data_IF_112065283070
#
_entry.id   IF_112065283070
#
_cell.length_a   1.000
_cell.length_b   1.000
_cell.length_c   1.000
_cell.angle_alpha   90.00
_cell.angle_beta   90.00
_cell.angle_gamma   90.00
#
_symmetry.space_group_name_H-M   'P 1'
#
loop_
_entity.id
_entity.type
_entity.pdbx_description
1 polymer ?
#
# COMPACT_ATOMS: atom_id res chain seq x y z
N UNK A 1 8.63 34.82 -9.84
CA UNK A 1 9.56 34.10 -9.96
C UNK A 1 9.14 32.69 -9.40
N UNK A 2 8.55 31.74 -10.32
CA UNK A 2 8.06 30.60 -10.52
C UNK A 2 8.93 29.70 -10.10
N UNK A 3 9.06 28.70 -8.84
CA UNK A 3 9.68 27.96 -8.13
C UNK A 3 9.71 26.68 -8.90
N UNK A 4 10.89 26.61 -9.67
CA UNK A 4 10.85 24.86 -10.40
C UNK A 4 10.93 24.22 -9.10
N UNK A 5 9.64 22.98 -9.03
CA UNK A 5 9.84 21.62 -8.14
C UNK A 5 11.06 21.03 -8.46
N UNK A 6 11.64 20.26 -7.41
CA UNK A 6 12.47 19.50 -8.20
C UNK A 6 12.44 18.63 -9.14
N UNK A 7 13.29 18.15 -10.15
CA UNK A 7 12.91 17.26 -11.24
C UNK A 7 12.83 15.41 -10.32
N UNK A 8 11.60 15.05 -10.04
CA UNK A 8 11.47 13.72 -9.62
C UNK A 8 12.59 12.45 -10.72
N UNK A 9 12.94 11.70 -10.48
CA UNK A 9 13.55 10.74 -11.62
C UNK A 9 11.46 9.70 -11.63
N UNK A 10 10.94 10.49 -12.16
CA UNK A 10 9.92 10.14 -13.07
C UNK A 10 10.19 9.30 -13.81
N UNK A 11 9.20 8.15 -13.63
CA UNK A 11 8.95 6.97 -15.08
C UNK A 11 9.55 8.30 -16.27
N UNK A 12 10.03 7.89 -17.86
CA UNK A 12 10.05 8.13 -18.60
C UNK A 12 8.29 8.91 -19.32
N UNK A 13 7.92 9.88 -19.54
CA UNK A 13 6.80 10.18 -20.07
C UNK A 13 5.96 9.24 -21.11
N UNK A 14 6.65 8.46 -21.43
CA UNK A 14 6.32 7.59 -22.61
C UNK A 14 6.32 6.20 -21.89
N UNK A 15 6.02 6.17 -20.54
CA UNK A 15 6.33 5.08 -20.19
C UNK A 15 4.50 4.80 -19.49
N UNK A 16 4.20 3.83 -20.04
CA UNK A 16 2.52 3.15 -19.63
C UNK A 16 1.76 3.59 -18.58
N UNK A 17 2.92 3.40 -17.61
CA UNK A 17 2.32 3.89 -15.77
C UNK A 17 2.74 4.75 -15.38
N UNK A 18 3.21 5.87 -16.35
CA UNK A 18 3.94 7.42 -15.75
C UNK A 18 2.63 8.30 -15.16
N UNK A 19 1.63 7.94 -15.17
CA UNK A 19 0.51 8.47 -14.80
C UNK A 19 0.00 7.75 -12.98
N UNK A 20 0.38 6.84 -13.18
CA UNK A 20 0.01 6.08 -11.65
C UNK A 20 1.51 5.99 -10.67
N UNK A 21 1.35 5.96 -9.42
CA UNK A 21 2.90 6.11 -8.68
C UNK A 21 2.98 4.78 -8.17
N UNK A 22 1.74 3.50 -8.42
CA UNK A 22 2.15 1.89 -8.30
C UNK A 22 2.14 1.29 -9.50
N UNK A 23 3.32 0.88 -9.62
CA UNK A 23 3.09 -0.50 -11.14
C UNK A 23 2.39 -1.66 -10.85
N UNK A 24 1.29 -1.62 -11.61
CA UNK A 24 -0.11 -2.61 -11.45
C UNK A 24 0.07 -3.90 -12.43
N UNK A 25 1.45 -3.59 -13.09
CA UNK A 25 1.96 -5.12 -14.29
C UNK A 25 2.69 -6.14 -13.23
N UNK A 26 3.25 -5.59 -12.27
CA UNK A 26 3.54 -6.59 -11.09
C UNK A 26 2.36 -6.98 -10.37
N UNK A 27 2.05 -8.61 -10.44
CA UNK A 27 1.26 -9.29 -10.14
C UNK A 27 1.18 -10.25 -8.67
N UNK A 28 2.58 -10.14 -8.49
CA UNK A 28 2.81 -10.53 -7.24
C UNK A 28 4.12 -10.15 -6.86
N UNK A 29 4.30 -9.98 -4.94
CA UNK A 29 5.35 -9.75 -4.63
C UNK A 29 5.41 -11.18 -3.53
N UNK A 30 6.43 -10.45 -3.39
CA UNK A 30 7.31 -11.90 -2.16
C UNK A 30 9.01 -10.88 -1.16
N UNK A 31 9.23 -10.93 -0.58
CA UNK A 31 10.25 -10.80 0.03
C UNK A 31 10.44 -11.80 1.66
N UNK A 32 12.05 -12.04 1.81
CA UNK A 32 12.63 -12.78 3.02
C UNK A 32 12.89 -11.68 3.97
N UNK A 33 13.77 -10.34 3.19
CA UNK A 33 14.71 -9.49 4.29
C UNK A 33 14.35 -8.06 3.84
N UNK A 34 15.38 -7.01 4.36
CA UNK A 34 14.92 -5.82 3.85
C UNK A 34 15.18 -5.55 3.08
N UNK A 35 16.40 -6.29 2.31
CA UNK A 35 16.90 -5.62 0.62
C UNK A 35 15.92 -5.87 -0.81
N UNK A 36 15.31 -7.29 0.30
CA UNK A 36 14.31 -7.21 -0.77
C UNK A 36 12.82 -7.04 -0.86
N UNK A 37 12.70 -6.57 0.19
CA UNK A 37 11.26 -5.39 0.69
C UNK A 37 11.55 -4.66 0.05
N UNK A 38 12.96 -3.09 0.45
CA UNK A 38 13.23 -2.24 -0.40
C UNK A 38 13.16 -2.33 -1.85
N UNK A 39 13.58 -3.14 -2.33
CA UNK A 39 13.92 -3.46 -3.92
C UNK A 39 12.46 -3.25 -4.65
N UNK A 40 11.61 -4.67 -3.88
CA UNK A 40 10.25 -4.59 -4.18
C UNK A 40 9.52 -3.03 -4.18
N UNK A 41 9.66 -2.44 -2.96
CA UNK A 41 9.35 -1.12 -2.92
C UNK A 41 9.87 0.14 -4.21
N UNK A 42 10.92 -0.13 -4.61
CA UNK A 42 11.61 0.31 -5.55
C UNK A 42 11.04 0.22 -6.81
N UNK A 43 11.01 -0.98 -6.92
CA UNK A 43 9.83 -1.21 -7.77
C UNK A 43 8.32 -1.23 -8.27
N UNK A 44 7.52 -1.42 -7.32
CA UNK A 44 6.29 -1.05 -7.05
C UNK A 44 6.14 -0.10 -7.16
N UNK A 45 6.39 0.95 -5.94
CA UNK A 45 6.59 2.16 -6.04
C UNK A 45 6.89 3.04 -6.91
N UNK A 46 8.13 2.90 -7.69
CA UNK A 46 9.01 3.35 -8.61
C UNK A 46 9.58 4.92 -7.62
N UNK A 47 9.78 3.75 -5.99
CA UNK A 47 10.40 4.80 -5.21
C UNK A 47 11.79 5.03 -5.07
N UNK A 48 12.54 5.77 -5.07
CA UNK A 48 14.16 5.89 -4.53
C UNK A 48 14.10 6.24 -3.10
N UNK A 49 15.28 5.88 -2.45
CA UNK A 49 15.11 6.06 -1.36
C UNK A 49 15.70 7.49 -0.91
N UNK A 50 15.93 8.71 -2.10
CA UNK A 50 16.89 9.73 -1.95
C UNK A 50 15.14 10.67 -2.49
N UNK A 51 14.02 10.19 -2.36
CA UNK A 51 12.64 11.13 -2.36
C UNK A 51 12.07 10.42 -1.68
N UNK A 52 11.85 10.88 0.14
CA UNK A 52 10.96 10.76 0.85
C UNK A 52 9.56 11.66 0.55
N UNK A 53 9.06 12.47 -0.30
CA UNK A 53 7.96 12.99 -0.47
C UNK A 53 7.54 11.83 -1.42
N UNK A 54 8.21 10.95 -1.60
CA UNK A 54 7.34 10.44 -2.65
C UNK A 54 6.57 9.29 -2.26
N UNK A 55 6.74 8.28 -1.12
CA UNK A 55 6.08 8.01 -0.42
C UNK A 55 4.96 8.50 0.09
N UNK A 56 4.69 9.50 0.33
CA UNK A 56 3.11 10.42 0.66
C UNK A 56 2.24 10.48 -0.77
N UNK A 57 2.50 11.28 -1.58
CA UNK A 57 2.25 10.56 -2.94
C UNK A 57 1.39 9.46 -3.38
N UNK A 58 2.36 8.06 -2.83
CA UNK A 58 1.90 6.50 -2.71
C UNK A 58 0.86 6.64 -1.52
N UNK A 59 0.87 6.89 -0.97
CA UNK A 59 -0.27 6.69 0.46
C UNK A 59 -1.39 7.91 -0.07
N UNK A 60 -1.25 9.24 -0.55
CA UNK A 60 -2.16 9.79 -1.26
C UNK A 60 -3.02 9.17 -2.22
N UNK A 61 -2.03 8.72 -3.31
CA UNK A 61 -2.93 8.11 -4.51
C UNK A 61 -3.48 6.89 -4.05
N UNK A 62 -3.37 5.94 -3.18
CA UNK A 62 -3.77 4.70 -2.59
C UNK A 62 -5.21 5.12 -1.68
N UNK A 63 -5.13 5.82 -0.97
CA UNK A 63 -6.84 6.71 0.24
C UNK A 63 -7.54 7.06 -0.75
N UNK A 64 -7.04 8.38 -1.83
CA UNK A 64 -7.74 8.50 -2.79
C UNK A 64 -8.66 7.61 -3.29
N UNK A 65 -7.97 6.82 -3.67
CA UNK A 65 -8.69 5.77 -4.52
C UNK A 65 -9.69 4.70 -3.43
N UNK A 66 -9.40 4.76 -1.82
CA UNK A 66 -9.81 3.60 -0.95
C UNK A 66 -10.69 3.91 0.29
N UNK A 67 -10.47 5.19 0.21
CA UNK A 67 -11.01 6.27 1.51
C UNK A 67 -12.77 5.63 1.54
N UNK A 68 -13.03 6.05 0.70
CA UNK A 68 -14.96 5.50 0.49
C UNK A 68 -15.24 3.93 0.73
N UNK A 69 -14.48 3.30 0.46
CA UNK A 69 -14.64 1.56 0.09
C UNK A 69 -14.40 1.30 1.61
N UNK A 70 -15.83 0.71 2.21
CA UNK A 70 -16.12 -0.10 3.29
C UNK A 70 -15.04 -1.03 3.70
N UNK A 71 -14.63 -1.99 2.85
CA UNK A 71 -13.51 -3.29 2.70
C UNK A 71 -12.30 -2.59 2.94
N UNK A 72 -11.40 -1.57 2.66
CA UNK A 72 -10.37 -0.72 2.92
C UNK A 72 -10.60 -0.21 4.45
N UNK A 73 -11.31 0.68 4.35
CA UNK A 73 -11.59 1.70 5.44
C UNK A 73 -11.30 0.45 6.78
N UNK A 74 -12.24 -0.63 6.99
CA UNK A 74 -12.32 -1.32 8.19
C UNK A 74 -10.63 -2.21 8.13
N UNK A 75 -9.75 -2.41 7.14
CA UNK A 75 -8.57 -2.47 7.58
C UNK A 75 -8.01 -1.95 8.08
N UNK A 76 -8.02 -0.54 7.71
CA UNK A 76 -6.86 0.61 7.81
C UNK A 76 -7.09 0.85 9.58
N UNK A 77 -8.01 1.13 10.06
CA UNK A 77 -9.17 1.07 11.29
C UNK A 77 -8.37 -0.14 11.77
N UNK A 78 -8.37 -1.30 11.21
CA UNK A 78 -8.29 -2.94 12.42
C UNK A 78 -6.85 -2.90 12.88
N UNK A 79 -5.85 -2.08 11.80
CA UNK A 79 -4.22 -2.34 12.15
C UNK A 79 -3.86 -1.01 12.69
N UNK A 80 -4.50 0.17 12.80
CA UNK A 80 -4.24 0.96 13.83
C UNK A 80 -4.61 0.50 14.79
N UNK A 81 -5.95 0.11 15.05
CA UNK A 81 -6.73 0.10 16.58
C UNK A 81 -5.61 -1.05 17.22
N UNK A 82 -5.24 -2.13 16.67
CA UNK A 82 -4.18 -3.28 16.98
C UNK A 82 -2.76 -2.79 17.30
N UNK A 83 -2.06 -1.80 16.85
CA UNK A 83 -0.82 -1.77 16.95
C UNK A 83 -0.36 -0.55 17.28
N UNK A 84 -1.61 0.69 17.41
CA UNK A 84 -1.16 2.01 18.08
C UNK A 84 -2.32 2.64 18.87
N UNK A 85 -3.34 1.60 19.48
CA UNK A 85 -4.52 2.02 20.60
C UNK A 85 -5.38 3.60 19.01
N UNK A 86 -5.11 3.41 18.13
CA UNK A 86 -5.82 4.51 17.31
C UNK A 86 -6.54 4.09 16.18
N UNK A 87 -7.54 4.60 15.70
CA UNK A 87 -8.63 4.56 14.60
C UNK A 87 -8.56 5.51 13.33
N UNK A 88 -6.73 5.76 13.40
CA UNK A 88 -6.65 6.96 12.23
C UNK A 88 -6.03 6.02 11.65
N UNK A 89 -6.92 5.91 10.60
CA UNK A 89 -6.50 5.12 8.90
C UNK A 89 -5.45 5.84 8.49
N UNK A 90 -5.02 6.65 8.53
CA UNK A 90 -3.90 7.18 7.59
C UNK A 90 -2.45 6.10 8.32
N UNK A 91 -2.59 6.23 9.83
CA UNK A 91 -1.53 5.22 10.31
C UNK A 91 -1.86 4.06 9.71
N UNK A 92 -3.03 3.26 9.89
CA UNK A 92 -3.53 2.14 9.15
C UNK A 92 -3.12 1.54 7.99
N UNK A 93 -3.26 2.71 6.99
CA UNK A 93 -2.29 2.61 5.44
C UNK A 93 -0.85 2.59 5.56
N UNK A 94 -0.02 3.37 6.70
CA UNK A 94 1.39 3.25 6.61
C UNK A 94 1.63 2.05 7.05
N UNK A 95 0.91 1.45 8.14
CA UNK A 95 1.38 -0.40 8.32
C UNK A 95 1.09 -0.91 7.41
N UNK A 96 -0.13 -1.14 6.65
CA UNK A 96 -0.21 -1.90 5.31
C UNK A 96 0.48 -2.23 4.52
N UNK A 97 1.08 -0.99 4.05
CA UNK A 97 2.78 -1.03 3.36
C UNK A 97 4.33 -1.16 3.91
N UNK A 98 4.16 -1.37 5.60
CA UNK A 98 5.02 -1.99 5.84
C UNK A 98 5.76 -3.47 5.63
N UNK A 99 6.94 -3.65 6.13
CA UNK A 99 7.72 -4.96 5.86
C UNK A 99 6.49 -6.53 5.92
N UNK A 100 5.99 -6.62 6.95
CA UNK A 100 4.42 -7.05 7.87
C UNK A 100 3.69 -8.03 6.99
N UNK A 101 2.59 -6.84 6.41
CA UNK A 101 1.20 -6.67 5.65
C UNK A 101 2.08 -6.41 4.21
N UNK A 102 2.53 -5.52 3.83
CA UNK A 102 2.86 -5.06 1.98
C UNK A 102 2.35 -6.76 1.21
N UNK A 103 2.70 -7.56 1.15
CA UNK A 103 2.72 -8.96 0.61
C UNK A 103 1.32 -9.03 0.13
N UNK A 104 0.57 -8.84 1.53
CA UNK A 104 -1.14 -9.66 1.74
C UNK A 104 -1.87 -8.38 0.89
N UNK A 105 -1.38 -6.84 1.33
CA UNK A 105 -2.23 -5.74 1.21
C UNK A 105 -2.21 -5.47 -0.23
N UNK A 106 -1.35 -5.51 -0.63
CA UNK A 106 -0.41 -5.18 -2.49
C UNK A 106 -1.54 -5.76 -3.41
N UNK A 107 -1.58 -7.28 -3.20
CA UNK A 107 -2.61 -8.28 -4.28
C UNK A 107 -4.14 -7.49 -4.17
N UNK A 108 -4.36 -6.92 -2.65
CA UNK A 108 -5.79 -7.20 -2.57
C UNK A 108 -6.30 -5.66 -3.38
N UNK A 109 -5.41 -4.59 -2.83
CA UNK A 109 -5.48 -2.93 -3.88
C UNK A 109 -4.98 -2.98 -5.15
N UNK A 110 -4.12 -3.95 -5.93
CA UNK A 110 -3.90 -4.63 -7.32
C UNK A 110 -5.25 -5.15 -8.01
N UNK A 111 -5.81 -6.11 -7.00
CA UNK A 111 -7.31 -6.65 -7.35
C UNK A 111 -8.43 -5.60 -7.49
N UNK A 112 -8.49 -4.53 -7.07
CA UNK A 112 -9.68 -3.77 -7.06
C UNK A 112 -9.45 -2.38 -8.03
N UNK A 113 -8.30 -1.98 -8.02
CA UNK A 113 -7.49 -1.65 -9.24
C UNK A 113 -7.80 -1.86 -10.76
N UNK A 114 -7.17 -2.74 -11.11
CA UNK A 114 -7.30 -4.09 -12.08
C UNK A 114 -8.77 -4.56 -12.73
N UNK A 115 -9.66 -5.07 -11.86
CA UNK A 115 -10.71 -5.75 -11.87
C UNK A 115 -12.24 -5.16 -11.34
N UNK A 116 -12.68 -4.51 -12.95
CA UNK A 116 -14.11 -3.66 -12.80
C UNK A 116 -14.99 -4.83 -12.21
N UNK A 117 -15.27 -5.73 -11.55
CA UNK A 117 -15.90 -6.85 -10.66
C UNK A 117 -15.66 -6.86 -9.55
N UNK A 118 -14.65 -6.00 -9.18
CA UNK A 118 -14.32 -5.91 -7.68
C UNK A 118 -15.60 -6.04 -6.89
N UNK A 119 -15.41 -7.01 -5.39
CA UNK A 119 -16.57 -7.04 -4.77
C UNK A 119 -16.17 -5.86 -3.28
N UNK A 120 -16.81 -4.96 -3.34
CA UNK A 120 -16.47 -3.37 -2.77
C UNK A 120 -17.48 -4.03 -0.81
N UNK A 121 -17.64 -4.92 -0.96
CA UNK A 121 -18.66 -5.29 0.39
C UNK A 121 -17.51 -6.53 0.91
N UNK A 122 -17.52 -7.57 0.25
CA UNK A 122 -16.50 -8.81 0.75
C UNK A 122 -15.75 -9.04 -0.14
N UNK A 123 -14.32 -9.34 -0.17
CA UNK A 123 -13.39 -10.45 -0.75
C UNK A 123 -12.67 -10.86 0.22
N UNK A 124 -12.34 -11.93 -0.44
CA UNK A 124 -11.25 -13.42 -0.05
C UNK A 124 -9.85 -12.88 0.80
N UNK A 125 -9.33 -11.89 -0.41
CA UNK A 125 -8.05 -11.32 0.13
C UNK A 125 -8.15 -10.55 1.36
N UNK A 126 -9.29 -9.95 1.50
CA UNK A 126 -9.64 -9.02 2.55
C UNK A 126 -9.30 -10.18 3.78
N UNK A 127 -10.32 -11.07 4.12
CA UNK A 127 -10.35 -12.01 5.09
C UNK A 127 -9.39 -12.27 5.31
N UNK A 128 -8.25 -13.31 4.74
CA UNK A 128 -6.70 -13.55 4.58
C UNK A 128 -5.95 -12.51 5.18
N UNK A 129 -5.94 -11.26 4.97
CA UNK A 129 -5.20 -9.82 5.87
C UNK A 129 -5.90 -9.69 7.04
N UNK A 130 -7.15 -9.78 7.07
CA UNK A 130 -7.93 -9.73 8.72
C UNK A 130 -6.79 -10.84 9.49
N UNK A 131 -6.88 -11.82 9.21
CA UNK A 131 -6.26 -13.03 9.60
C UNK A 131 -4.75 -13.39 10.36
N UNK A 132 -4.36 -12.41 8.90
CA UNK A 132 -2.84 -12.28 9.08
C UNK A 132 -2.60 -10.99 10.60
N UNK A 133 -3.38 -9.92 10.35
CA UNK A 133 -3.42 -9.05 11.83
C UNK A 133 -3.72 -9.93 12.63
N UNK A 134 -4.94 -10.18 12.61
CA UNK A 134 -5.16 -10.60 14.13
C UNK A 134 -3.97 -11.76 14.95
N UNK A 135 -3.49 -12.80 13.77
CA UNK A 135 -2.40 -13.70 14.13
C UNK A 135 -1.24 -12.46 14.52
N UNK A 136 -0.70 -11.65 14.35
CA UNK A 136 0.33 -10.72 14.66
C UNK A 136 0.07 -10.16 15.73
N UNK A 137 -1.04 -9.74 16.35
CA UNK A 137 -1.72 -8.87 17.05
C UNK A 137 -1.64 -9.69 18.62
N UNK A 138 -2.37 -10.99 18.35
CA UNK A 138 -2.26 -11.92 19.13
C UNK A 138 -0.66 -12.85 19.64
N UNK A 139 0.26 -13.11 18.95
CA UNK A 139 1.27 -12.88 18.63
C UNK A 139 2.16 -11.89 19.94
N UNK A 140 1.91 -10.90 19.69
CA UNK A 140 2.89 -9.52 20.51
C UNK A 140 2.19 -9.35 21.81
N UNK A 141 0.99 -10.21 22.28
CA UNK A 141 0.59 -9.92 23.49
C UNK A 141 1.43 -11.22 24.60
N UNK A 142 2.43 -12.38 24.08
CA UNK A 142 2.86 -13.49 24.97
C UNK A 142 4.52 -13.23 24.64
#
# INVERSE_FOLDING_TARGET
MSSEAPFLPTLPREHPCYDFPIDFRIKSIQYSNDMEYRTILEALCFYNVDNEPYMQYVFDFVWENTNDLPIFMDLYKSVAAGYLLSEDASLGLAILFSYDYLCDFYPLFREYMTNLGFDETTHPLQAKLKEAIDTHLNKSDR
#
